data_IF_160470084042
#
_entry.id   IF_160470084042
#
_cell.length_a   1.000
_cell.length_b   1.000
_cell.length_c   1.000
_cell.angle_alpha   90.00
_cell.angle_beta   90.00
_cell.angle_gamma   90.00
#
_symmetry.space_group_name_H-M   'P 1'
#
loop_
_entity.id
_entity.type
_entity.pdbx_description
1 polymer ?
#
# COMPACT_ATOMS: atom_id res chain seq x y z
N UNK A 1 -12.85 -33.03 -19.21
CA UNK A 1 -12.44 -31.50 -19.63
C UNK A 1 -12.12 -31.13 -19.05
N UNK A 2 -10.53 -30.92 -19.37
CA UNK A 2 -9.90 -30.21 -17.89
C UNK A 2 -10.39 -28.99 -17.60
N UNK A 3 -10.55 -28.70 -16.69
CA UNK A 3 -10.82 -26.94 -16.50
C UNK A 3 -9.39 -26.45 -16.60
N UNK A 4 -9.29 -25.04 -17.55
CA UNK A 4 -7.71 -24.27 -17.38
C UNK A 4 -7.43 -23.95 -16.00
N UNK A 5 -6.24 -24.52 -15.86
CA UNK A 5 -5.67 -23.82 -14.74
C UNK A 5 -5.94 -22.80 -14.73
N UNK A 6 -6.29 -22.01 -13.61
CA UNK A 6 -6.18 -20.70 -13.47
C UNK A 6 -4.81 -20.13 -13.37
N UNK A 7 -5.01 -18.74 -14.00
CA UNK A 7 -3.71 -18.21 -13.47
C UNK A 7 -3.65 -17.77 -12.04
N UNK A 8 -2.18 -18.48 -11.82
CA UNK A 8 -2.18 -17.63 -10.24
C UNK A 8 -1.54 -16.49 -10.40
N UNK A 9 -2.11 -15.88 -9.63
CA UNK A 9 -2.04 -13.57 -9.73
C UNK A 9 -1.57 -13.63 -8.12
N UNK A 10 -0.39 -13.15 -7.82
CA UNK A 10 0.58 -13.28 -6.60
C UNK A 10 -0.68 -11.82 -6.37
N UNK A 11 -0.73 -10.97 -7.14
CA UNK A 11 -1.99 -9.27 -6.92
C UNK A 11 -2.57 -9.18 -7.79
N UNK A 12 -3.79 -8.33 -7.55
CA UNK A 12 -4.83 -8.20 -8.32
C UNK A 12 -5.11 -6.64 -8.06
N UNK A 13 -5.01 -5.37 -8.30
CA UNK A 13 -5.30 -4.43 -7.85
C UNK A 13 -5.99 -3.64 -8.94
N UNK A 14 -7.27 -3.13 -8.33
CA UNK A 14 -8.35 -2.43 -9.10
C UNK A 14 -7.85 -0.87 -8.59
N UNK A 15 -7.70 -0.21 -9.55
CA UNK A 15 -7.59 1.27 -9.83
C UNK A 15 -9.10 2.04 -9.89
N UNK A 16 -9.31 2.70 -9.05
CA UNK A 16 -10.59 3.87 -9.35
C UNK A 16 -10.57 5.10 -9.13
N UNK A 17 -11.10 5.70 -10.07
CA UNK A 17 -11.30 7.39 -10.24
C UNK A 17 -11.76 7.98 -9.07
N UNK A 18 -13.15 7.20 -8.63
CA UNK A 18 -13.85 7.72 -7.53
C UNK A 18 -13.42 7.31 -6.46
N UNK A 19 -13.73 7.50 -5.50
CA UNK A 19 -13.78 7.45 -3.81
C UNK A 19 -14.58 6.43 -3.30
N UNK A 20 -15.61 6.79 -3.55
CA UNK A 20 -17.24 6.03 -3.13
C UNK A 20 -17.21 4.43 -3.49
N UNK A 21 -16.75 4.46 -4.57
CA UNK A 21 -16.01 3.04 -5.40
C UNK A 21 -15.43 2.21 -4.79
N UNK A 22 -14.35 2.61 -3.95
CA UNK A 22 -13.12 1.83 -3.81
C UNK A 22 -13.38 0.88 -2.49
N UNK A 23 -14.50 0.87 -1.81
CA UNK A 23 -15.27 0.62 -0.50
C UNK A 23 -15.82 -0.40 -1.44
N UNK A 24 -16.80 -0.63 -2.21
CA UNK A 24 -17.79 -1.30 -2.58
C UNK A 24 -16.84 -2.37 -3.53
N UNK A 25 -15.71 -2.02 -4.21
CA UNK A 25 -14.99 -2.83 -4.97
C UNK A 25 -14.11 -3.54 -4.36
N UNK A 26 -13.90 -3.06 -3.19
CA UNK A 26 -13.33 -4.22 -1.82
C UNK A 26 -13.92 -5.12 -1.25
N UNK A 27 -15.13 -4.88 -0.86
CA UNK A 27 -15.78 -5.63 -0.49
C UNK A 27 -16.43 -6.72 -1.71
N UNK A 28 -16.60 -6.50 -2.98
CA UNK A 28 -16.64 -7.78 -3.82
C UNK A 28 -15.55 -8.00 -4.06
N UNK A 29 -14.19 -7.80 -4.35
CA UNK A 29 -13.07 -8.74 -4.16
C UNK A 29 -13.14 -9.89 -3.70
N UNK A 30 -12.94 -9.48 -2.12
CA UNK A 30 -12.93 -10.15 -0.55
C UNK A 30 -14.23 -10.78 -1.03
N UNK A 31 -15.77 -11.15 -1.57
CA UNK A 31 -16.50 -11.68 -1.80
C UNK A 31 -15.95 -12.89 -2.69
N UNK A 32 -15.26 -12.42 -3.66
CA UNK A 32 -15.06 -13.61 -5.11
C UNK A 32 -14.38 -14.12 -4.50
N UNK A 33 -13.08 -14.20 -3.53
CA UNK A 33 -11.81 -14.80 -2.87
C UNK A 33 -12.82 -15.40 -1.87
N UNK A 34 -13.67 -15.34 -1.43
CA UNK A 34 -14.50 -16.08 -0.53
C UNK A 34 -15.17 -17.73 -1.01
N UNK A 35 -15.58 -17.31 -2.45
CA UNK A 35 -16.35 -17.88 -3.40
C UNK A 35 -15.17 -18.74 -4.15
N UNK A 36 -14.22 -18.54 -4.00
CA UNK A 36 -12.90 -19.38 -4.22
C UNK A 36 -12.74 -18.96 -6.05
N UNK A 37 -13.32 -18.14 -6.48
CA UNK A 37 -13.56 -17.03 -7.77
C UNK A 37 -11.78 -17.10 -7.83
N UNK A 38 -11.17 -16.67 -7.07
CA UNK A 38 -10.18 -15.57 -7.00
C UNK A 38 -8.95 -16.62 -5.83
N UNK A 39 -7.75 -17.37 -6.03
CA UNK A 39 -7.45 -17.90 -5.03
C UNK A 39 -6.59 -17.18 -3.89
N UNK A 40 -7.06 -17.81 -2.95
CA UNK A 40 -7.00 -17.36 -1.57
C UNK A 40 -5.08 -16.39 -1.01
N UNK A 41 -4.37 -17.16 -1.73
CA UNK A 41 -2.90 -16.53 -1.90
C UNK A 41 -2.60 -15.21 -2.67
N UNK A 42 -3.63 -14.81 -3.56
CA UNK A 42 -3.90 -13.58 -4.56
C UNK A 42 -3.97 -12.52 -3.63
N UNK A 43 -2.93 -11.33 -3.37
CA UNK A 43 -2.90 -9.99 -2.66
C UNK A 43 -4.47 -9.09 -3.47
N UNK A 44 -5.53 -8.78 -3.03
CA UNK A 44 -6.27 -7.79 -3.38
C UNK A 44 -6.58 -6.28 -2.78
N UNK A 45 -6.76 -5.85 -3.68
CA UNK A 45 -6.52 -4.03 -3.00
C UNK A 45 -7.26 -3.40 -4.71
N UNK A 46 -8.49 -2.47 -3.82
CA UNK A 46 -8.89 -1.63 -4.65
C UNK A 46 -8.24 -0.17 -4.37
N UNK A 47 -7.83 0.67 -4.78
CA UNK A 47 -7.37 2.13 -5.03
C UNK A 47 -7.55 2.70 -5.38
N UNK A 48 -8.23 3.97 -5.01
CA UNK A 48 -8.23 5.41 -5.45
C UNK A 48 -6.98 5.99 -6.26
N UNK A 49 -7.66 6.20 -7.98
CA UNK A 49 -6.71 7.04 -8.64
C UNK A 49 -6.12 8.45 -7.96
N UNK A 50 -5.03 9.01 -8.39
CA UNK A 50 -4.37 9.85 -7.96
C UNK A 50 -5.49 11.29 -8.44
N UNK A 51 -5.91 11.50 -9.50
CA UNK A 51 -6.42 12.57 -9.77
C UNK A 51 -7.73 11.93 -10.83
N UNK A 52 -8.75 12.96 -10.97
CA UNK A 52 -9.66 12.19 -11.72
C UNK A 52 -8.93 11.89 -12.75
N UNK A 53 -8.92 11.33 -13.80
CA UNK A 53 -8.78 11.02 -15.06
C UNK A 53 -7.00 11.15 -15.27
N UNK A 54 -6.44 10.87 -14.32
CA UNK A 54 -4.93 10.28 -14.29
C UNK A 54 -4.39 9.35 -15.84
N UNK A 55 -5.29 8.72 -17.16
CA UNK A 55 -5.09 8.12 -17.86
C UNK A 55 -4.93 6.84 -17.32
N UNK A 56 -4.63 5.64 -18.44
CA UNK A 56 -4.40 4.24 -18.11
C UNK A 56 -3.06 4.20 -17.82
N UNK A 57 -1.97 5.49 -18.31
CA UNK A 57 -0.31 5.43 -17.45
C UNK A 57 -0.54 5.42 -16.55
N UNK A 58 -1.35 6.93 -15.85
CA UNK A 58 -1.33 6.77 -14.71
C UNK A 58 -1.99 5.92 -13.63
N UNK A 59 -3.30 5.42 -13.97
CA UNK A 59 -3.51 4.03 -13.37
C UNK A 59 -2.66 3.13 -13.34
N UNK A 60 -1.90 2.43 -14.35
CA UNK A 60 -1.13 1.11 -14.25
C UNK A 60 0.27 1.89 -13.35
N UNK A 61 0.88 2.91 -12.93
CA UNK A 61 1.67 3.42 -12.12
C UNK A 61 1.44 3.40 -11.07
N UNK A 62 0.26 4.29 -10.45
CA UNK A 62 -0.24 4.15 -9.00
C UNK A 62 -0.36 2.45 -8.80
N UNK A 63 -1.12 1.76 -9.35
CA UNK A 63 -1.26 -0.02 -9.06
C UNK A 63 0.53 -0.44 -8.81
N UNK A 64 0.87 -0.26 -9.48
CA UNK A 64 2.97 -0.62 -9.45
C UNK A 64 3.35 -0.37 -8.40
N UNK A 65 3.12 1.33 -7.84
CA UNK A 65 3.28 1.67 -6.75
C UNK A 65 3.03 0.77 -5.64
N UNK A 66 1.72 1.17 -5.18
CA UNK A 66 1.04 0.32 -4.40
C UNK A 66 1.29 -1.35 -4.26
N UNK A 67 1.21 -1.72 -5.08
CA UNK A 67 1.68 -3.42 -4.74
C UNK A 67 3.12 -3.65 -4.96
N UNK A 68 4.26 -2.83 -4.87
CA UNK A 68 5.31 -2.80 -4.74
C UNK A 68 5.64 -2.30 -2.72
N UNK A 69 4.96 -1.28 -2.64
CA UNK A 69 4.59 -1.11 -1.52
C UNK A 69 3.70 -2.18 -0.37
N UNK A 70 3.11 -2.90 -0.48
CA UNK A 70 2.30 -3.36 0.60
C UNK A 70 3.11 -4.94 -0.04
N UNK A 71 4.05 -5.05 -0.83
CA UNK A 71 4.96 -6.44 -1.12
C UNK A 71 6.34 -6.20 0.05
N UNK A 72 6.26 -4.82 -0.33
CA UNK A 72 7.70 -4.65 0.81
C UNK A 72 7.29 -4.30 1.83
N UNK A 73 6.26 -3.97 2.42
CA UNK A 73 5.93 -4.02 4.04
C UNK A 73 5.46 -5.84 4.73
N UNK A 74 4.89 -6.34 3.47
CA UNK A 74 4.60 -7.67 3.88
C UNK A 74 6.02 -8.50 3.99
N UNK A 75 6.57 -7.97 3.16
CA UNK A 75 8.38 -8.72 3.55
C UNK A 75 9.47 -8.00 4.97
N UNK A 76 8.73 -7.26 5.27
CA UNK A 76 9.31 -6.56 6.27
C UNK A 76 10.31 -5.46 6.20
N UNK A 77 10.29 -5.48 4.64
CA UNK A 77 11.01 -3.82 3.90
C UNK A 77 10.31 -2.60 4.37
N UNK A 78 10.99 -1.59 4.92
CA UNK A 78 9.63 -0.04 4.64
C UNK A 78 10.57 0.51 4.33
N UNK A 79 10.22 1.48 3.62
CA UNK A 79 10.04 2.60 2.83
C UNK A 79 11.32 3.85 3.71
N UNK A 80 12.47 3.41 3.83
CA UNK A 80 12.94 4.61 4.29
C UNK A 80 12.87 5.82 3.47
N UNK A 81 11.82 6.98 3.76
CA UNK A 81 11.94 8.27 3.23
C UNK A 81 13.10 8.68 3.79
N UNK A 82 14.50 8.93 2.99
CA UNK A 82 15.54 9.81 3.79
C UNK A 82 14.24 11.21 4.53
N UNK A 83 14.54 11.33 6.05
CA UNK A 83 14.30 12.19 6.88
C UNK A 83 15.64 13.16 5.76
N UNK A 84 14.74 14.38 5.09
CA UNK A 84 15.62 15.59 4.54
C UNK A 84 16.09 16.13 6.36
N UNK A 85 17.12 16.09 6.06
CA UNK A 85 17.51 16.89 7.29
C UNK A 85 17.29 18.28 7.51
N UNK A 86 16.93 18.87 8.88
CA UNK A 86 16.49 20.34 8.76
C UNK A 86 17.53 20.78 8.43
N UNK A 87 17.52 21.69 7.29
CA UNK A 87 19.18 22.31 7.03
C UNK A 87 19.13 23.67 8.49
N UNK A 88 19.96 23.24 8.84
CA UNK A 88 20.91 24.11 9.87
C UNK A 88 19.89 25.12 9.98
N UNK A 89 19.34 25.12 11.31
CA UNK A 89 19.11 26.11 12.44
C UNK A 89 19.74 26.25 13.52
N UNK A 90 20.90 26.84 13.25
CA UNK A 90 21.69 27.00 14.27
C UNK A 90 20.98 27.41 15.68
N UNK A 91 21.34 26.59 16.61
CA UNK A 91 21.06 26.98 17.82
C UNK A 91 21.63 25.96 19.42
N UNK A 92 22.43 26.47 20.11
CA UNK A 92 23.55 25.39 20.86
C UNK A 92 22.43 24.64 21.80
N UNK A 93 22.56 23.59 22.22
CA UNK A 93 22.77 23.37 23.57
C UNK A 93 22.73 21.57 23.50
N UNK A 94 23.14 20.80 24.89
CA UNK A 94 23.17 19.67 24.70
C UNK A 94 22.22 19.21 26.26
N UNK A 95 21.66 17.57 25.47
CA UNK A 95 20.65 16.90 26.41
C UNK A 95 21.10 15.60 26.05
N UNK A 96 21.97 14.52 26.54
CA UNK A 96 21.57 13.28 26.76
C UNK A 96 20.80 12.42 27.66
N UNK A 97 19.98 11.66 26.47
CA UNK A 97 20.02 10.74 27.73
C UNK A 97 18.64 9.33 26.92
N UNK A 98 18.95 8.35 26.68
CA UNK A 98 18.78 7.20 25.98
C UNK A 98 17.29 6.41 26.34
N UNK A 99 16.17 6.15 25.81
CA UNK A 99 14.83 5.32 26.10
C UNK A 99 15.45 4.27 25.50
N UNK A 100 16.48 3.07 26.30
CA UNK A 100 15.96 2.18 26.41
C UNK A 100 14.62 0.91 27.10
N UNK A 101 14.10 0.31 26.35
CA UNK A 101 12.84 -0.70 26.65
C UNK A 101 11.35 -0.19 27.03
N UNK A 102 11.13 -0.44 26.02
CA UNK A 102 9.51 -0.85 26.28
C UNK A 102 9.51 -2.28 24.98
N UNK A 103 9.08 -3.64 25.18
CA UNK A 103 9.10 -4.83 24.81
C UNK A 103 7.30 -4.70 24.25
N UNK A 104 7.38 -4.58 22.83
CA UNK A 104 5.62 -4.91 22.51
C UNK A 104 6.09 -4.51 21.08
N UNK A 105 5.55 -5.59 20.15
CA UNK A 105 5.82 -5.53 18.26
C UNK A 105 5.11 -4.56 18.51
N UNK A 106 5.54 -3.65 17.68
CA UNK A 106 4.97 -1.99 17.00
C UNK A 106 4.12 -2.56 16.03
N UNK A 107 3.37 -2.78 16.56
CA UNK A 107 1.61 -2.60 15.38
C UNK A 107 1.93 -1.14 14.95
N UNK A 108 2.47 -1.24 13.69
CA UNK A 108 2.90 -0.38 12.64
C UNK A 108 1.32 -0.48 12.08
N UNK A 109 0.56 1.01 12.29
CA UNK A 109 -0.60 1.38 11.91
C UNK A 109 0.18 0.97 10.45
N UNK A 110 -0.12 0.18 9.61
CA UNK A 110 0.21 0.70 7.95
C UNK A 110 -0.81 2.02 7.56
N UNK A 111 -0.71 2.82 7.73
CA UNK A 111 -1.87 4.01 7.02
C UNK A 111 -2.09 3.66 5.61
N UNK A 112 -3.01 3.49 5.63
CA UNK A 112 -3.76 2.72 4.21
C UNK A 112 -4.13 4.33 3.48
N UNK A 113 -2.98 4.96 3.55
CA UNK A 113 -3.33 6.29 2.85
C UNK A 113 -1.95 6.82 3.05
N UNK A 114 -0.65 6.55 2.01
CA UNK A 114 0.13 7.50 2.11
C UNK A 114 -0.56 8.43 1.27
N UNK A 115 -0.67 9.45 1.73
CA UNK A 115 -1.05 10.76 0.80
C UNK A 115 0.23 10.89 -0.33
N UNK A 116 -0.40 10.85 -1.48
CA UNK A 116 -0.60 11.89 -2.27
C UNK A 116 0.77 12.55 -2.23
N UNK A 117 2.22 12.10 -2.61
CA UNK A 117 3.30 12.74 -3.33
C UNK A 117 2.33 14.01 -3.84
N UNK A 118 1.92 15.06 -4.11
CA UNK A 118 2.11 15.31 -4.96
C UNK A 118 3.26 15.96 -6.01
N UNK A 119 3.20 15.12 -7.03
CA UNK A 119 3.93 15.63 -8.42
C UNK A 119 2.80 16.49 -9.05
#
# INVERSE_FOLDING_TARGET
MEQPKGVDWTVIILTCQYKDSVEVFQKELEIRQKREQIPASTLLLAVEDPEVHVGSGGATLNALLVAAEHLSARAGFTVSVPEMPPLAQQGWGPQTEPCQGLGAPLTCPVPFGLQFLHL
#
